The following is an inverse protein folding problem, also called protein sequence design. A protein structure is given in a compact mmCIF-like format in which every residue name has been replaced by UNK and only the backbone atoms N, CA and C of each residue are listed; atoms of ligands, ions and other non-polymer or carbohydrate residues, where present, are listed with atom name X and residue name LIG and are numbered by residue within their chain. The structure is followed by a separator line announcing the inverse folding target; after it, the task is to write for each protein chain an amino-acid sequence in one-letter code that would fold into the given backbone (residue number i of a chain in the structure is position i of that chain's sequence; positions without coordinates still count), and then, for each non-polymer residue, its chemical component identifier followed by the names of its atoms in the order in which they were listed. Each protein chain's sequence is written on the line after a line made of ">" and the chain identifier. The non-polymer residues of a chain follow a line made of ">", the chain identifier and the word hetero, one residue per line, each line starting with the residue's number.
data_IF_468238349755
#
_entry.id   IF_468238349755
#
_cell.length_a   1.000
_cell.length_b   1.000
_cell.length_c   1.000
_cell.angle_alpha   90.00
_cell.angle_beta   90.00
_cell.angle_gamma   90.00
#
_symmetry.space_group_name_H-M   'P 1'
#
loop_
_entity.id
_entity.type
_entity.pdbx_description
1 polymer ?
#
# COMPACT_ATOMS: atom_id res chain seq x y z
N UNK A 1 -1.11 8.00 -7.87
CA UNK A 1 -1.56 6.96 -9.23
C UNK A 1 -0.28 6.25 -10.05
N UNK A 2 0.99 6.92 -9.70
CA UNK A 2 2.09 6.27 -10.30
C UNK A 2 2.78 5.57 -8.99
N UNK A 3 2.75 5.75 -7.77
CA UNK A 3 3.65 4.33 -6.88
C UNK A 3 2.17 3.38 -6.92
N UNK A 4 1.09 3.63 -6.41
CA UNK A 4 0.42 1.88 -7.03
C UNK A 4 0.64 1.43 -8.36
N UNK A 5 0.52 2.11 -9.27
CA UNK A 5 1.11 1.38 -10.56
C UNK A 5 1.84 0.56 -9.81
N UNK A 6 3.55 1.81 -10.43
CA UNK A 6 4.76 0.81 -9.54
C UNK A 6 4.24 -0.41 -9.05
N UNK A 7 3.75 -0.56 -7.71
CA UNK A 7 3.55 -1.59 -6.95
C UNK A 7 2.64 -2.47 -7.79
N UNK A 8 1.99 -2.44 -8.29
CA UNK A 8 1.53 -3.11 -9.17
C UNK A 8 2.32 -3.99 -10.35
N UNK A 9 3.06 -3.11 -10.72
CA UNK A 9 3.91 -3.73 -12.23
C UNK A 9 5.07 -4.13 -11.68
N UNK A 10 5.48 -3.81 -10.21
CA UNK A 10 7.25 -4.65 -10.31
C UNK A 10 6.71 -6.04 -9.52
N UNK A 11 5.31 -6.24 -8.97
CA UNK A 11 5.22 -7.31 -8.45
C UNK A 11 4.84 -8.73 -8.89
N UNK A 12 5.74 -9.45 -9.64
CA UNK A 12 5.33 -10.99 -10.05
C UNK A 12 4.89 -11.80 -8.66
N UNK A 13 4.77 -10.80 -7.33
CA UNK A 13 4.55 -11.51 -6.04
C UNK A 13 3.14 -11.14 -5.42
N UNK A 14 1.76 -10.21 -6.32
CA UNK A 14 0.73 -9.98 -5.55
C UNK A 14 0.14 -10.74 -4.72
N UNK A 15 0.00 -12.05 -5.15
CA UNK A 15 -0.06 -13.33 -3.98
C UNK A 15 0.47 -13.48 -2.97
N UNK A 16 1.75 -13.01 -3.03
CA UNK A 16 2.50 -12.84 -1.77
C UNK A 16 2.29 -11.71 -0.83
N UNK A 17 1.70 -10.46 -1.08
CA UNK A 17 1.82 -9.19 -0.62
C UNK A 17 0.36 -9.39 -0.29
N UNK A 18 -1.19 -10.05 -0.81
CA UNK A 18 -2.14 -10.40 0.40
C UNK A 18 -2.27 -11.23 1.44
N UNK A 19 -1.42 -12.40 0.95
CA UNK A 19 -1.09 -13.11 2.23
C UNK A 19 -0.75 -12.91 3.19
N UNK A 20 1.00 -12.26 2.79
CA UNK A 20 2.00 -11.58 4.20
C UNK A 20 0.92 -10.15 4.47
N UNK A 21 0.50 -9.49 4.03
CA UNK A 21 -0.56 -8.66 4.24
C UNK A 21 -1.43 -9.06 5.30
N UNK A 22 -2.07 -9.94 5.27
CA UNK A 22 -3.26 -11.16 6.28
C UNK A 22 -2.74 -11.53 6.96
N UNK A 23 -1.67 -12.40 7.13
CA UNK A 23 -0.56 -13.01 8.42
C UNK A 23 -0.30 -11.87 9.31
N UNK A 24 0.21 -10.43 8.64
CA UNK A 24 0.93 -9.52 9.61
C UNK A 24 -0.40 -9.10 10.57
N UNK A 25 -1.54 -8.40 10.35
CA UNK A 25 -2.92 -8.17 10.53
C UNK A 25 -3.26 -9.38 11.56
N UNK A 26 -2.74 -10.60 11.06
CA UNK A 26 -3.25 -11.56 12.30
C UNK A 26 -2.37 -11.15 13.60
N UNK A 27 -0.94 -11.56 13.42
CA UNK A 27 0.01 -11.26 14.37
C UNK A 27 -0.15 -10.05 14.87
N UNK A 28 -0.61 -9.16 14.66
CA UNK A 28 -0.63 -7.31 14.97
C UNK A 28 -1.16 -7.56 16.23
N UNK A 29 -1.05 -6.41 17.28
CA UNK A 29 -1.44 -6.76 18.73
C UNK A 29 -2.99 -6.01 18.94
N UNK A 30 -3.62 -6.49 19.76
CA UNK A 30 -5.21 -5.56 19.56
C UNK A 30 -5.61 -4.30 19.99
N UNK A 31 -4.34 -3.27 20.39
CA UNK A 31 -4.08 -2.19 20.50
C UNK A 31 -3.58 -1.37 18.98
N UNK A 32 -2.89 -2.10 18.31
CA UNK A 32 -2.33 -1.65 17.40
C UNK A 32 -3.25 -2.37 16.32
N UNK A 33 -4.49 -3.08 16.29
CA UNK A 33 -5.36 -3.12 15.45
C UNK A 33 -6.79 -2.33 15.75
N UNK A 34 -6.83 -1.81 16.84
CA UNK A 34 -7.92 -0.41 16.93
C UNK A 34 -7.05 0.87 16.24
N UNK A 35 -6.14 1.17 16.67
CA UNK A 35 -5.26 2.22 15.90
C UNK A 35 -5.71 1.79 14.08
N UNK A 36 -5.27 1.07 13.40
CA UNK A 36 -5.63 0.55 12.13
C UNK A 36 -6.90 1.53 11.57
N UNK A 37 -7.80 0.49 12.78
CA UNK A 37 -9.33 1.01 12.86
C UNK A 37 -9.48 2.46 12.53
N UNK A 38 -8.96 2.98 13.42
CA UNK A 38 -9.34 4.36 13.71
C UNK A 38 -8.87 5.27 12.63
N UNK A 39 -7.42 4.82 12.11
CA UNK A 39 -6.86 5.45 11.12
C UNK A 39 -7.94 4.98 9.41
N UNK A 40 -8.70 4.36 9.56
CA UNK A 40 -10.00 3.74 8.45
C UNK A 40 -9.47 2.86 8.01
N UNK A 41 -8.95 1.93 8.40
CA UNK A 41 -7.81 0.61 7.06
C UNK A 41 -8.48 -0.25 7.56
N UNK A 42 -9.61 -0.57 8.77
CA UNK A 42 -10.16 -1.78 9.39
C UNK A 42 -10.56 -2.66 8.31
N UNK A 43 -11.14 -2.22 7.06
CA UNK A 43 -11.71 -3.25 6.17
C UNK A 43 -9.97 -3.91 5.48
N UNK A 44 -8.86 -3.53 5.79
CA UNK A 44 -7.43 -4.09 5.50
C UNK A 44 -7.21 -5.48 6.23
N UNK A 45 -7.93 -5.80 7.64
CA UNK A 45 -8.04 -6.64 8.30
C UNK A 45 -8.56 -7.81 7.80
N UNK A 46 -9.55 -7.24 6.78
CA UNK A 46 -10.74 -8.58 6.80
C UNK A 46 -10.54 -9.24 5.16
N UNK A 47 -9.26 -8.47 4.57
CA UNK A 47 -8.58 -9.09 3.47
C UNK A 47 -8.46 -10.26 3.24
N UNK A 48 -9.17 -11.53 2.82
CA UNK A 48 -9.16 -12.94 2.92
C UNK A 48 -7.83 -12.99 2.03
N UNK A 49 -6.60 -14.05 2.32
CA UNK A 49 -5.33 -13.99 1.82
C UNK A 49 -5.88 -14.60 0.01
N UNK A 50 -5.95 -13.77 -0.72
CA UNK A 50 -6.59 -14.22 -2.26
C UNK A 50 -5.42 -14.53 -2.74
N UNK A 51 -5.53 -16.05 -3.08
CA UNK A 51 -4.56 -16.48 -3.80
C UNK A 51 -5.24 -16.93 -5.64
N UNK A 52 -4.39 -15.41 -5.93
CA UNK A 52 -4.35 -14.99 -7.23
C UNK A 52 -4.01 -16.25 -7.94
N UNK A 53 -3.75 -17.26 -9.28
CA UNK A 53 -2.97 -17.72 -9.78
C UNK A 53 -2.11 -17.73 -10.36
N UNK A 54 -0.88 -17.91 -10.44
CA UNK A 54 0.28 -16.95 -10.87
C UNK A 54 0.25 -16.83 -12.69
N UNK A 55 -0.44 -17.85 -13.24
CA UNK A 55 -1.18 -18.02 -15.02
C UNK A 55 -2.14 -16.45 -14.83
N UNK A 56 -2.81 -16.74 -13.71
CA UNK A 56 -4.01 -15.28 -14.35
C UNK A 56 -3.13 -13.98 -13.70
N UNK A 57 -2.47 -14.21 -13.27
CA UNK A 57 -1.52 -12.63 -13.08
C UNK A 57 -0.50 -12.24 -14.15
N UNK A 58 -0.01 -13.25 -14.63
CA UNK A 58 0.87 -13.06 -15.84
C UNK A 58 -0.11 -12.32 -17.28
N UNK A 59 -0.97 -13.64 -17.01
CA UNK A 59 -2.22 -13.29 -18.44
C UNK A 59 -2.45 -11.57 -18.26
N UNK A 60 -3.43 -11.41 -17.22
CA UNK A 60 -3.61 -9.96 -16.71
C UNK A 60 -2.41 -8.83 -17.27
N UNK A 61 -1.25 -9.12 -16.58
CA UNK A 61 -0.24 -8.30 -16.87
C UNK A 61 -0.25 -8.17 -18.10
N UNK A 62 0.47 -9.10 -19.21
CA UNK A 62 0.24 -9.28 -20.52
C UNK A 62 -0.63 -8.80 -21.20
N UNK A 63 -2.09 -8.88 -20.78
CA UNK A 63 -3.13 -8.13 -21.43
C UNK A 63 -3.25 -6.51 -21.27
N UNK A 64 -2.36 -6.29 -20.59
CA UNK A 64 -2.64 -4.80 -20.12
C UNK A 64 -1.27 -4.03 -20.91
N UNK A 65 -1.66 -2.75 -21.49
CA UNK A 65 -1.52 -1.94 -22.92
C UNK A 65 -0.93 -0.61 -22.08
N UNK A 66 0.31 -0.25 -21.20
CA UNK A 66 0.67 0.29 -20.52
C UNK A 66 0.90 1.93 -21.52
N UNK A 67 0.87 2.23 -22.67
CA UNK A 67 1.08 3.30 -23.08
C UNK A 67 -0.30 3.85 -23.78
N UNK A 68 -1.33 2.77 -23.69
CA UNK A 68 -2.95 2.90 -23.74
C UNK A 68 -3.66 3.04 -22.25
N UNK A 69 -3.06 2.83 -21.04
CA UNK A 69 -3.51 2.57 -19.67
C UNK A 69 -4.73 2.02 -19.96
N UNK A 70 -4.82 0.96 -21.15
CA UNK A 70 -5.96 -0.30 -21.80
C UNK A 70 -5.41 -2.35 -21.31
N UNK A 71 -6.79 -2.63 -20.68
CA UNK A 71 -6.56 -3.83 -20.65
C UNK A 71 -7.47 -4.45 -21.97
N UNK A 72 -6.80 -5.66 -21.95
CA UNK A 72 -7.56 -6.66 -23.20
C UNK A 72 -8.01 -7.94 -22.40
N UNK A 73 -9.34 -8.02 -22.77
CA UNK A 73 -9.98 -9.49 -22.31
C UNK A 73 -10.52 -10.22 -23.61
N UNK A 74 -10.78 -10.87 -23.72
CA UNK A 74 -11.92 -11.76 -24.77
C UNK A 74 -13.17 -10.81 -25.07
N UNK A 75 -13.59 -10.03 -23.67
CA UNK A 75 -14.89 -9.55 -24.14
C UNK A 75 -14.76 -8.37 -24.59
N UNK A 76 -13.86 -7.60 -25.10
CA UNK A 76 -13.32 -6.49 -24.83
C UNK A 76 -11.74 -5.53 -24.61
N UNK A 77 -11.75 -4.30 -25.05
CA UNK A 77 -10.57 -3.52 -24.42
C UNK A 77 -11.19 -2.45 -23.25
N UNK A 78 -10.38 -2.20 -22.20
CA UNK A 78 -11.10 -1.79 -20.99
C UNK A 78 -10.16 -0.61 -20.53
N UNK A 79 -10.66 0.57 -20.75
CA UNK A 79 -9.67 1.46 -20.67
C UNK A 79 -9.59 1.99 -18.59
N UNK A 80 -8.73 1.66 -18.51
CA UNK A 80 -8.21 1.63 -16.71
C UNK A 80 -8.16 2.76 -15.86
N UNK A 81 -9.07 3.28 -15.29
CA UNK A 81 -9.17 4.98 -15.26
C UNK A 81 -8.80 4.36 -13.71
N UNK A 82 -8.17 5.89 -12.61
CA UNK A 82 -7.89 5.36 -11.33
C UNK A 82 -9.05 5.54 -10.53
N UNK A 83 -9.90 6.37 -10.91
CA UNK A 83 -11.58 6.60 -10.30
C UNK A 83 -12.45 5.06 -10.38
N UNK A 84 -11.73 4.11 -11.34
CA UNK A 84 -12.46 2.95 -11.60
C UNK A 84 -11.45 1.57 -10.25
N UNK A 85 -10.06 2.66 -10.39
CA UNK A 85 -8.92 1.78 -9.45
C UNK A 85 -9.39 1.55 -8.20
N UNK A 86 -9.72 2.50 -7.25
CA UNK A 86 -10.35 3.29 -6.50
C UNK A 86 -11.62 2.77 -6.10
N UNK A 87 -12.50 3.04 -6.86
CA UNK A 87 -13.59 2.33 -6.30
C UNK A 87 -13.89 0.56 -6.59
N UNK A 88 -12.76 0.21 -7.13
CA UNK A 88 -12.55 -1.26 -7.10
C UNK A 88 -12.07 -1.97 -5.99
N UNK A 89 -11.15 -0.71 -5.22
CA UNK A 89 -10.37 -1.22 -4.20
C UNK A 89 -11.10 -0.70 -2.59
N UNK A 90 -12.81 0.34 -2.96
CA UNK A 90 -13.29 0.27 -1.62
C UNK A 90 -12.54 1.76 -1.60
N UNK A 91 -11.24 2.55 -2.27
CA UNK A 91 -10.77 3.59 -1.75
C UNK A 91 -11.20 4.73 -2.56
N UNK A 92 -11.38 6.37 -1.95
CA UNK A 92 -11.88 7.44 -2.44
C UNK A 92 -11.05 7.64 -3.64
N UNK A 93 -11.42 7.80 -4.88
CA UNK A 93 -10.51 7.89 -5.74
C UNK A 93 -10.27 9.56 -5.89
N UNK A 94 -10.89 10.52 -5.44
CA UNK A 94 -10.80 11.75 -5.02
C UNK A 94 -9.86 12.79 -4.66
N UNK A 95 -8.64 11.70 -4.22
CA UNK A 95 -7.76 11.81 -3.53
C UNK A 95 -6.71 12.79 -4.20
N UNK A 96 -6.11 14.11 -3.80
CA UNK A 96 -5.74 14.84 -4.82
C UNK A 96 -4.61 14.26 -4.86
N UNK A 97 -4.02 14.49 -6.05
CA UNK A 97 -2.46 14.42 -6.73
C UNK A 97 -1.68 14.64 -5.45
N UNK A 98 -0.99 14.01 -4.89
CA UNK A 98 -0.09 14.42 -3.94
C UNK A 98 0.82 15.37 -4.85
N UNK A 99 1.06 16.85 -4.07
CA UNK A 99 1.75 18.02 -4.55
C UNK A 99 2.70 17.58 -5.35
N UNK A 100 2.94 17.90 -6.51
CA UNK A 100 4.28 17.98 -7.03
C UNK A 100 5.72 17.74 -6.26
N UNK A 101 6.56 16.62 -6.42
CA UNK A 101 7.68 16.81 -5.97
C UNK A 101 7.90 17.43 -4.52
N UNK A 102 7.26 16.91 -3.95
CA UNK A 102 8.15 17.82 -2.06
C UNK A 102 9.09 17.59 -2.04
N UNK A 103 9.83 18.77 -2.10
CA UNK A 103 11.64 18.94 -2.26
C UNK A 103 12.03 18.53 -0.76
N UNK A 104 13.40 17.53 -0.48
CA UNK A 104 13.80 17.31 0.50
C UNK A 104 13.99 18.56 1.60
N UNK A 105 14.25 19.50 0.48
CA UNK A 105 15.20 20.58 1.39
C UNK A 105 13.59 21.88 2.35
N UNK A 106 12.31 21.66 2.10
CA UNK A 106 11.38 22.37 2.09
C UNK A 106 10.60 21.39 3.66
N UNK A 107 11.09 20.09 3.64
CA UNK A 107 10.71 19.55 4.89
C UNK A 107 10.99 20.06 6.03
N UNK A 108 10.18 19.70 6.99
CA UNK A 108 10.41 19.96 8.86
C UNK A 108 11.35 19.04 9.23
N UNK A 109 12.33 19.66 10.08
CA UNK A 109 13.50 18.71 10.91
C UNK A 109 12.69 17.23 11.61
N UNK A 110 11.62 17.34 11.96
CA UNK A 110 10.66 15.79 11.90
C UNK A 110 10.30 14.97 10.58
N UNK A 111 9.78 15.85 9.54
CA UNK A 111 9.67 14.75 8.77
C UNK A 111 10.98 14.65 7.29
N UNK A 112 12.20 15.03 7.49
CA UNK A 112 13.41 14.58 7.47
C UNK A 112 13.65 13.60 7.57
N UNK A 113 13.51 13.66 9.49
CA UNK A 113 14.36 12.90 10.28
C UNK A 113 13.24 11.02 10.17
N UNK A 114 11.82 11.45 9.34
CA UNK A 114 11.37 10.45 8.96
C UNK A 114 11.50 9.96 7.95
N UNK A 115 12.47 10.84 6.96
CA UNK A 115 12.59 10.23 5.06
C UNK A 115 13.90 10.01 5.46
N UNK A 116 14.74 10.19 6.30
CA UNK A 116 16.30 9.29 6.46
C UNK A 116 15.63 7.93 7.18
N UNK A 117 14.70 7.96 8.15
CA UNK A 117 14.71 6.52 8.40
C UNK A 117 14.20 5.88 7.39
N UNK A 118 13.94 6.21 6.33
CA UNK A 118 13.15 5.41 5.23
C UNK A 118 14.09 5.48 4.21
N UNK A 119 14.84 5.79 4.17
CA UNK A 119 15.72 6.09 2.97
C UNK A 119 16.51 4.59 3.09
N UNK A 120 16.63 4.03 1.87
CA UNK A 120 17.13 2.42 2.01
C UNK A 120 17.01 1.68 2.55
N UNK A 121 16.27 1.37 3.24
CA UNK A 121 15.30 0.73 3.83
C UNK A 121 14.25 -0.60 3.03
N UNK A 122 14.38 -1.74 2.94
CA UNK A 122 13.45 -2.72 2.49
C UNK A 122 12.35 -2.50 3.09
N UNK A 123 10.97 -3.25 1.91
CA UNK A 123 9.60 -3.36 2.81
C UNK A 123 9.50 -4.34 3.90
N UNK A 124 10.48 -5.06 4.14
CA UNK A 124 11.03 -6.40 5.12
C UNK A 124 11.12 -5.36 6.24
N UNK A 125 12.37 -4.58 6.46
CA UNK A 125 13.00 -3.77 7.23
C UNK A 125 11.73 -2.60 7.85
N UNK A 126 10.93 -2.62 7.00
CA UNK A 126 10.07 -1.02 6.96
C UNK A 126 8.66 -2.20 8.58
N UNK A 127 8.51 -3.07 7.70
CA UNK A 127 7.13 -4.35 8.79
C UNK A 127 8.10 -4.60 9.96
N UNK A 128 9.29 -5.06 10.36
CA UNK A 128 9.62 -5.39 11.50
C UNK A 128 9.81 -4.25 12.45
N UNK A 129 10.43 -3.37 11.79
CA UNK A 129 10.25 -2.29 12.66
C UNK A 129 8.57 -1.57 13.06
N UNK A 130 7.93 -1.95 11.89
CA UNK A 130 6.19 -1.14 12.40
C UNK A 130 5.95 -2.13 13.46
N UNK A 131 6.55 -3.66 13.55
CA UNK A 131 6.09 -4.67 14.27
C UNK A 131 6.72 -4.54 16.00
N UNK A 132 7.98 -4.17 15.70
CA UNK A 132 8.19 -3.86 17.42
C UNK A 132 8.16 -2.21 17.77
N UNK A 133 7.64 -1.17 17.05
CA UNK A 133 7.31 -0.55 17.85
C UNK A 133 6.02 -0.30 18.93
N UNK A 134 6.32 -0.21 19.96
CA UNK A 134 5.19 -0.20 21.32
C UNK A 134 3.89 0.80 20.91
N UNK A 135 3.03 0.42 21.44
CA UNK A 135 2.12 1.59 22.17
C UNK A 135 1.66 2.29 23.37
N UNK A 136 2.89 2.03 23.86
CA UNK A 136 2.69 2.25 25.58
C UNK A 136 2.48 3.70 25.61
N UNK A 137 2.91 4.41 24.41
CA UNK A 137 3.07 6.16 25.08
C UNK A 137 2.46 6.69 23.57
N UNK A 138 2.10 8.19 23.70
CA UNK A 138 1.51 8.82 22.36
C UNK A 138 2.79 8.31 21.05
N UNK A 139 4.02 8.86 21.59
CA UNK A 139 5.46 8.97 20.80
C UNK A 139 5.24 7.89 19.83
N UNK A 140 4.68 6.84 20.45
CA UNK A 140 5.22 5.73 20.06
C UNK A 140 4.24 5.31 18.82
N UNK A 141 2.71 5.33 19.63
CA UNK A 141 1.44 5.57 18.80
C UNK A 141 1.55 5.95 17.28
N UNK A 142 1.98 7.28 17.86
CA UNK A 142 2.20 8.63 16.14
C UNK A 142 3.38 7.76 15.35
N UNK A 143 4.23 7.84 15.84
CA UNK A 143 5.59 6.60 15.27
C UNK A 143 4.93 5.43 14.38
N UNK A 144 3.91 5.00 14.93
CA UNK A 144 3.23 3.56 14.45
C UNK A 144 2.50 4.09 13.17
N UNK A 145 1.68 5.04 13.63
CA UNK A 145 0.37 6.11 12.42
C UNK A 145 1.36 6.08 11.39
N UNK A 146 2.58 7.06 11.52
CA UNK A 146 3.27 7.84 10.40
C UNK A 146 3.86 6.48 9.92
N UNK A 147 4.24 5.06 10.17
CA UNK A 147 5.00 3.92 9.25
C UNK A 147 3.92 3.16 8.51
N UNK A 148 2.70 3.24 9.78
CA UNK A 148 1.80 2.22 8.96
C UNK A 148 1.29 2.98 7.96
N UNK A 149 1.22 4.40 7.92
CA UNK A 149 0.39 5.28 6.45
C UNK A 149 1.59 4.64 5.04
N UNK A 150 3.07 4.86 5.54
CA UNK A 150 3.78 4.45 4.60
C UNK A 150 4.02 3.32 4.45
N UNK A 151 3.63 2.41 4.31
CA UNK A 151 3.79 0.36 4.33
C UNK A 151 2.40 0.53 3.35
N UNK A 152 1.17 1.20 3.67
CA UNK A 152 0.00 0.57 2.66
C UNK A 152 0.08 1.35 1.52
#
# INVERSE_FOLDING_TARGET
>A
MTLILLCLQQTKDLKCATKLLSEKFENMSKEKKAIVRDLGFGGLMHISPMRVHHKLLKKLANSFKLGKNTLKTSYGSFRVKPSTIGAALGLNASGDLFPEKVSYKELSKENKQIFRRFQGKTLKNLTDEMMSIGVGNEQDRLMFKRIFILYI
#
